data_IF_369601042659
#
_entry.id   IF_369601042659
#
_cell.length_a   1.000
_cell.length_b   1.000
_cell.length_c   1.000
_cell.angle_alpha   90.00
_cell.angle_beta   90.00
_cell.angle_gamma   90.00
#
_symmetry.space_group_name_H-M   'P 1'
#
loop_
_entity.id
_entity.type
_entity.pdbx_description
1 polymer ?
#
# COMPACT_ATOMS: atom_id res chain seq x y z
N UNK A 1 14.93 -5.91 -10.34
CA UNK A 1 13.73 -5.18 -9.74
C UNK A 1 14.33 -4.89 -8.33
N UNK A 2 14.36 -5.94 -7.34
CA UNK A 2 14.84 -5.30 -5.76
C UNK A 2 15.80 -4.60 -5.63
N UNK A 3 17.28 -4.44 -6.19
CA UNK A 3 18.47 -3.81 -6.17
C UNK A 3 18.20 -2.48 -7.15
N UNK A 4 17.44 -2.16 -7.68
CA UNK A 4 16.69 -1.24 -8.55
C UNK A 4 16.42 -0.19 -7.40
N UNK A 5 15.34 -0.63 -7.16
CA UNK A 5 14.15 -0.28 -5.80
C UNK A 5 15.10 0.25 -4.47
N UNK A 6 15.93 -0.32 -4.50
CA UNK A 6 16.85 0.17 -2.87
C UNK A 6 18.34 0.96 -3.61
N UNK A 7 18.06 1.62 -4.56
CA UNK A 7 18.83 2.75 -5.04
C UNK A 7 18.17 3.92 -5.74
N UNK A 8 16.71 3.78 -5.41
CA UNK A 8 16.01 4.95 -5.89
C UNK A 8 15.40 4.41 -7.09
N UNK A 9 15.85 3.72 -7.95
CA UNK A 9 15.81 3.72 -9.62
C UNK A 9 14.29 2.72 -9.21
N UNK A 10 12.94 3.24 -8.94
CA UNK A 10 11.78 2.94 -9.39
C UNK A 10 11.17 2.37 -10.50
N UNK A 11 11.54 3.32 -11.43
CA UNK A 11 11.40 2.84 -13.20
C UNK A 11 11.82 1.78 -13.52
N UNK A 12 13.57 1.34 -13.08
CA UNK A 12 13.99 0.22 -13.54
C UNK A 12 13.60 -1.04 -12.52
N UNK A 13 13.37 -0.92 -11.48
CA UNK A 13 12.60 -1.96 -10.53
C UNK A 13 11.41 -2.18 -11.15
N UNK A 14 10.39 -1.71 -11.41
CA UNK A 14 9.18 -2.09 -12.19
C UNK A 14 9.03 -2.74 -13.43
N UNK A 15 10.31 -2.14 -14.13
CA UNK A 15 10.50 -2.36 -15.81
C UNK A 15 11.39 -4.05 -15.37
N UNK A 16 12.04 -4.28 -14.79
CA UNK A 16 12.79 -5.67 -14.60
C UNK A 16 12.16 -6.59 -13.70
N UNK A 17 10.94 -6.06 -12.70
CA UNK A 17 9.91 -6.88 -12.07
C UNK A 17 9.29 -7.05 -13.13
N UNK A 18 8.34 -6.41 -14.05
CA UNK A 18 7.40 -6.67 -14.98
C UNK A 18 8.18 -8.06 -15.96
N UNK A 19 9.28 -7.79 -16.13
CA UNK A 19 10.28 -8.70 -16.98
C UNK A 19 10.37 -10.07 -16.63
N UNK A 20 10.55 -10.16 -14.70
CA UNK A 20 10.81 -11.20 -14.51
C UNK A 20 9.09 -12.03 -14.60
N UNK A 21 7.98 -11.41 -14.45
CA UNK A 21 6.74 -11.91 -14.09
C UNK A 21 6.24 -12.31 -15.69
N UNK A 22 6.96 -11.53 -17.15
CA UNK A 22 6.74 -12.38 -18.08
C UNK A 22 7.27 -13.57 -18.46
N UNK A 23 8.20 -13.59 -17.52
CA UNK A 23 9.49 -15.41 -17.76
C UNK A 23 7.95 -16.22 -17.02
N UNK A 24 7.09 -15.66 -16.35
CA UNK A 24 6.77 -16.84 -15.73
C UNK A 24 4.86 -16.81 -16.78
N UNK A 25 4.38 -18.44 -16.96
CA UNK A 25 3.90 -18.26 -18.30
C UNK A 25 2.95 -19.14 -16.99
N UNK A 26 1.84 -19.09 -16.15
CA UNK A 26 0.88 -19.49 -15.71
C UNK A 26 1.42 -20.28 -14.11
N UNK A 27 0.30 -20.95 -13.37
CA UNK A 27 0.81 -21.76 -12.49
C UNK A 27 1.97 -22.58 -12.11
N UNK A 28 3.30 -22.49 -11.25
CA UNK A 28 4.72 -23.39 -11.40
C UNK A 28 4.47 -24.51 -11.20
N UNK A 29 4.96 -25.10 -12.20
CA UNK A 29 5.05 -26.59 -12.26
C UNK A 29 3.51 -27.44 -12.48
N UNK A 30 2.51 -26.81 -13.07
CA UNK A 30 0.94 -27.03 -13.08
C UNK A 30 1.08 -28.74 -13.58
N UNK A 31 1.82 -29.33 -14.52
CA UNK A 31 2.10 -30.77 -14.65
C UNK A 31 2.47 -31.84 -13.97
N UNK A 32 3.41 -31.09 -13.21
CA UNK A 32 4.37 -31.92 -12.52
C UNK A 32 3.88 -32.17 -10.70
N UNK A 33 2.91 -31.76 -10.20
CA UNK A 33 2.88 -31.68 -9.03
C UNK A 33 1.83 -33.30 -8.63
N UNK A 34 1.99 -33.80 -9.40
CA UNK A 34 1.62 -35.69 -8.73
C UNK A 34 2.79 -36.27 -7.48
N UNK A 35 3.43 -35.63 -7.83
CA UNK A 35 4.47 -35.80 -6.53
C UNK A 35 4.36 -35.00 -5.39
N UNK A 36 4.58 -35.14 -4.10
CA UNK A 36 4.69 -34.84 -2.66
C UNK A 36 5.92 -33.21 -3.37
N UNK A 37 6.79 -33.71 -2.78
CA UNK A 37 8.36 -32.88 -3.61
C UNK A 37 7.91 -31.83 -4.30
N UNK A 38 7.38 -31.91 -5.28
CA UNK A 38 7.17 -31.28 -6.73
C UNK A 38 6.44 -30.45 -6.13
N UNK A 39 4.94 -30.93 -5.79
CA UNK A 39 3.93 -29.92 -4.89
C UNK A 39 4.32 -28.85 -4.16
N UNK A 40 5.47 -28.76 -3.10
CA UNK A 40 5.92 -27.79 -2.36
C UNK A 40 7.30 -27.40 -2.98
N UNK A 41 7.66 -27.99 -3.91
CA UNK A 41 8.44 -26.53 -4.62
C UNK A 41 7.53 -25.38 -5.32
N UNK A 42 6.88 -26.36 -5.91
CA UNK A 42 5.64 -25.97 -7.04
C UNK A 42 5.00 -24.23 -5.80
N UNK A 43 4.64 -24.67 -4.77
CA UNK A 43 3.84 -23.80 -4.07
C UNK A 43 4.71 -22.86 -3.46
N UNK A 44 6.13 -22.99 -3.26
CA UNK A 44 7.64 -22.27 -3.18
C UNK A 44 7.89 -21.59 -4.46
N UNK A 45 7.81 -21.87 -5.24
CA UNK A 45 7.88 -20.64 -6.59
C UNK A 45 6.55 -19.85 -6.47
N UNK A 46 5.11 -20.10 -6.23
CA UNK A 46 3.84 -19.59 -6.33
C UNK A 46 4.14 -18.70 -5.51
N UNK A 47 4.48 -19.05 -4.45
CA UNK A 47 4.73 -17.70 -3.12
C UNK A 47 5.86 -17.01 -3.34
N UNK A 48 6.78 -17.01 -4.20
CA UNK A 48 7.70 -16.26 -5.19
C UNK A 48 6.87 -15.33 -5.76
N UNK A 49 6.40 -16.11 -6.86
CA UNK A 49 5.78 -15.14 -7.97
C UNK A 49 4.89 -14.57 -7.26
N UNK A 50 4.29 -14.22 -6.38
CA UNK A 50 3.22 -13.27 -5.63
C UNK A 50 3.98 -12.42 -4.55
N UNK A 51 4.93 -12.68 -4.38
CA UNK A 51 5.81 -11.35 -3.96
C UNK A 51 6.45 -10.30 -4.91
N UNK A 52 6.64 -10.96 -6.23
CA UNK A 52 7.41 -10.25 -7.01
C UNK A 52 5.94 -9.20 -7.94
N UNK A 53 4.77 -9.91 -8.22
CA UNK A 53 3.88 -9.33 -8.14
C UNK A 53 3.52 -8.06 -7.20
N UNK A 54 3.41 -8.36 -5.75
CA UNK A 54 3.58 -7.46 -4.69
C UNK A 54 4.10 -6.25 -4.72
N UNK A 55 5.65 -6.57 -5.04
CA UNK A 55 6.44 -5.18 -5.35
C UNK A 55 6.69 -5.02 -6.66
N UNK A 56 6.14 -5.04 -7.22
CA UNK A 56 5.82 -4.42 -9.07
C UNK A 56 4.43 -3.36 -8.74
N UNK A 57 3.35 -3.96 -7.68
CA UNK A 57 2.97 -2.78 -7.81
C UNK A 57 2.66 -2.10 -7.13
N UNK A 58 3.83 -2.12 -6.08
CA UNK A 58 4.04 -1.31 -5.04
C UNK A 58 4.98 0.10 -6.00
N UNK A 59 5.74 -0.74 -6.70
CA UNK A 59 6.45 0.23 -7.96
C UNK A 59 5.69 0.82 -9.10
N UNK A 60 5.00 0.22 -9.58
CA UNK A 60 3.86 0.96 -10.33
C UNK A 60 3.10 1.77 -9.45
N UNK A 61 2.66 1.76 -8.53
CA UNK A 61 2.41 3.03 -7.64
C UNK A 61 2.82 4.38 -7.60
N UNK A 62 3.98 4.14 -7.23
CA UNK A 62 5.11 5.06 -6.84
C UNK A 62 5.62 5.94 -8.20
N UNK A 63 5.25 5.57 -9.57
CA UNK A 63 4.78 5.83 -10.51
C UNK A 63 4.16 6.74 -10.80
N UNK A 64 3.13 6.49 -10.17
CA UNK A 64 2.00 7.73 -11.00
C UNK A 64 0.71 5.92 -11.79
N UNK A 65 1.03 4.70 -11.93
CA UNK A 65 0.89 4.01 -13.12
C UNK A 65 -0.52 2.92 -11.50
N UNK A 66 -0.72 3.53 -11.18
CA UNK A 66 -1.61 2.51 -10.06
C UNK A 66 -2.72 1.59 -11.19
N UNK A 67 -3.39 2.43 -12.05
CA UNK A 67 -4.39 1.38 -13.08
C UNK A 67 -3.58 0.22 -13.84
N UNK A 68 -2.46 0.37 -13.82
CA UNK A 68 -1.85 -0.94 -13.98
C UNK A 68 -1.31 -2.15 -13.09
N UNK A 69 -1.25 -1.29 -12.15
CA UNK A 69 -1.37 -2.25 -10.83
C UNK A 69 -2.69 -3.16 -10.49
N UNK A 70 -3.76 -2.23 -10.83
CA UNK A 70 -4.97 -3.12 -10.59
C UNK A 70 -5.10 -4.09 -11.54
N UNK A 71 -5.26 -3.98 -12.54
CA UNK A 71 -5.18 -4.97 -13.59
C UNK A 71 -4.52 -6.41 -13.36
N UNK A 72 -3.38 -5.50 -13.24
CA UNK A 72 -2.09 -7.28 -13.20
C UNK A 72 -2.49 -7.76 -11.71
N UNK A 73 -3.29 -7.00 -11.23
CA UNK A 73 -3.26 -7.83 -9.32
C UNK A 73 -4.97 -8.82 -9.52
N UNK A 74 -5.56 -8.42 -10.28
CA UNK A 74 -7.24 -8.83 -10.43
C UNK A 74 -7.36 -10.09 -9.89
N UNK A 75 -6.76 -11.08 -10.68
CA UNK A 75 -7.01 -12.40 -10.61
C UNK A 75 -6.10 -12.65 -9.85
N UNK A 76 -4.99 -12.72 -9.03
CA UNK A 76 -4.38 -13.07 -7.91
C UNK A 76 -4.95 -12.85 -6.74
N UNK A 77 -5.50 -11.53 -6.52
CA UNK A 77 -6.49 -11.63 -5.30
C UNK A 77 -8.05 -12.43 -5.70
N UNK A 78 -8.27 -12.92 -6.39
CA UNK A 78 -9.55 -13.57 -6.27
C UNK A 78 -8.80 -15.19 -6.47
N UNK A 79 -7.48 -15.60 -6.60
CA UNK A 79 -7.01 -16.79 -6.70
C UNK A 79 -6.21 -17.43 -4.95
N UNK A 80 -5.89 -16.17 -4.40
CA UNK A 80 -5.21 -16.22 -3.63
C UNK A 80 -5.54 -15.02 -2.16
N UNK A 81 -6.89 -15.58 -1.78
CA UNK A 81 -8.11 -14.87 -0.81
C UNK A 81 -7.72 -14.67 0.35
N UNK A 82 -6.66 -15.22 0.50
CA UNK A 82 -5.98 -15.20 2.17
C UNK A 82 -4.48 -14.12 2.50
N UNK A 83 -4.21 -14.32 0.87
CA UNK A 83 -2.80 -13.19 0.95
C UNK A 83 -3.06 -11.95 1.16
N UNK A 84 -2.95 -11.61 2.42
CA UNK A 84 -2.74 -10.24 3.01
C UNK A 84 -2.13 -8.68 2.30
N UNK A 85 -0.79 -9.18 1.93
CA UNK A 85 0.43 -8.30 1.46
C UNK A 85 -0.34 -7.75 -0.45
N UNK A 86 -0.63 -8.97 -0.95
CA UNK A 86 -1.38 -9.21 -2.04
C UNK A 86 -2.66 -8.13 -2.25
N UNK A 87 -3.49 -8.10 -1.51
CA UNK A 87 -4.71 -7.63 -1.25
C UNK A 87 -4.58 -6.34 -0.89
N UNK A 88 -3.65 -5.76 0.44
CA UNK A 88 -3.38 -3.94 0.50
C UNK A 88 -2.63 -4.12 -0.57
N UNK A 89 -2.00 -4.50 -1.17
CA UNK A 89 -1.06 -4.10 -2.68
C UNK A 89 -2.21 -3.45 -3.69
N UNK A 90 -3.24 -4.49 -3.92
CA UNK A 90 -4.73 -4.13 -4.79
C UNK A 90 -5.46 -2.67 -4.23
N UNK A 91 -5.95 -2.88 -2.68
CA UNK A 91 -6.93 -2.09 -2.24
C UNK A 91 -5.50 -0.32 -2.18
N UNK A 92 -4.31 -0.82 -2.31
CA UNK A 92 -3.72 0.56 -2.57
C UNK A 92 -3.79 1.05 -4.05
N UNK A 93 -3.67 0.17 -4.89
CA UNK A 93 -3.81 0.56 -6.43
C UNK A 93 -5.20 0.95 -6.94
N UNK A 94 -6.18 0.44 -6.07
CA UNK A 94 -7.30 1.12 -6.43
C UNK A 94 -7.69 2.39 -5.48
N UNK A 95 -6.91 2.93 -4.74
CA UNK A 95 -7.09 3.83 -3.98
C UNK A 95 -6.69 4.90 -4.78
N UNK A 96 -5.29 4.90 -5.50
CA UNK A 96 -4.30 5.66 -5.96
C UNK A 96 -4.52 5.91 -7.32
N UNK A 97 -5.57 4.88 -7.62
CA UNK A 97 -6.45 5.20 -9.27
C UNK A 97 -7.56 5.90 -9.19
N UNK A 98 -7.86 6.49 -8.00
CA UNK A 98 -9.01 7.08 -7.62
C UNK A 98 -10.62 6.34 -7.28
N UNK A 99 -10.16 5.15 -7.01
CA UNK A 99 -11.32 4.11 -7.16
C UNK A 99 -11.70 4.00 -5.56
N UNK A 100 -11.82 5.25 -4.77
CA UNK A 100 -11.65 5.31 -3.24
C UNK A 100 -12.87 4.30 -2.57
N UNK A 101 -13.83 3.79 -3.11
CA UNK A 101 -15.15 2.87 -2.67
C UNK A 101 -14.36 1.67 -2.71
N UNK A 102 -14.44 1.23 -4.22
CA UNK A 102 -13.50 0.35 -4.58
C UNK A 102 -12.79 -0.65 -3.65
N UNK A 103 -11.81 0.29 -2.90
CA UNK A 103 -10.42 -0.13 -1.99
C UNK A 103 -11.04 -0.08 -0.84
N UNK A 104 -12.17 0.75 -0.44
CA UNK A 104 -12.54 0.69 1.11
C UNK A 104 -13.41 -0.89 0.89
N UNK A 105 -14.51 -1.44 -0.10
CA UNK A 105 -14.52 -2.45 0.15
C UNK A 105 -14.01 -3.46 0.07
N UNK A 106 -13.02 -3.54 -0.60
CA UNK A 106 -11.86 -4.48 -0.50
C UNK A 106 -11.49 -4.84 1.37
N UNK A 107 -11.20 -3.94 2.04
CA UNK A 107 -11.03 -3.74 3.44
C UNK A 107 -12.14 -4.58 4.06
N UNK A 108 -13.41 -4.15 3.97
CA UNK A 108 -14.52 -4.98 4.43
C UNK A 108 -14.80 -6.66 4.41
N UNK A 109 -14.41 -6.75 3.09
CA UNK A 109 -14.37 -8.01 2.51
C UNK A 109 -13.57 -8.98 3.36
N UNK A 110 -12.31 -8.71 3.13
CA UNK A 110 -11.21 -9.19 3.21
C UNK A 110 -11.35 -9.40 5.52
N UNK A 111 -11.60 -8.61 5.68
CA UNK A 111 -12.10 -8.49 7.45
C UNK A 111 -13.20 -9.80 7.62
N UNK A 112 -13.86 -9.63 6.63
CA UNK A 112 -15.49 -10.78 7.02
C UNK A 112 -14.88 -12.78 6.59
N UNK A 113 -14.31 -12.13 5.47
CA UNK A 113 -13.39 -13.11 5.15
C UNK A 113 -12.49 -14.07 6.13
N UNK A 114 -11.53 -13.13 7.12
CA UNK A 114 -10.70 -13.42 8.04
C UNK A 114 -11.56 -14.22 9.29
N UNK A 115 -12.39 -13.56 9.58
CA UNK A 115 -13.48 -13.35 10.50
C UNK A 115 -14.00 -15.21 10.37
N UNK A 116 -14.12 -15.27 9.10
CA UNK A 116 -14.82 -16.62 8.49
C UNK A 116 -14.26 -18.09 8.57
N UNK A 117 -12.97 -17.97 7.77
CA UNK A 117 -11.93 -18.60 7.74
C UNK A 117 -11.03 -18.98 8.64
N UNK A 118 -10.73 -18.04 9.61
CA UNK A 118 -9.65 -18.00 10.52
C UNK A 118 -9.89 -17.60 12.00
N UNK A 119 -11.33 -16.91 11.91
CA UNK A 119 -11.63 -16.70 13.28
C UNK A 119 -10.54 -15.34 13.71
N UNK A 120 -10.05 -14.49 12.68
CA UNK A 120 -8.97 -13.55 12.63
C UNK A 120 -9.43 -12.25 12.65
N UNK A 121 -8.89 -10.83 12.78
CA UNK A 121 -9.12 -9.95 12.28
C UNK A 121 -7.55 -9.66 11.30
N UNK A 122 -7.83 -8.26 10.48
CA UNK A 122 -6.80 -7.94 9.65
C UNK A 122 -5.61 -7.36 10.16
N UNK A 123 -4.35 -7.84 9.87
CA UNK A 123 -3.02 -7.26 10.50
C UNK A 123 -3.19 -5.94 10.70
N UNK A 124 -2.35 -5.22 11.89
CA UNK A 124 -1.90 -4.12 11.74
C UNK A 124 -2.09 -3.27 10.61
N UNK A 125 -1.11 -3.56 9.94
CA UNK A 125 -0.51 -3.07 8.47
C UNK A 125 -1.31 -3.03 7.82
N UNK A 126 -2.90 -3.62 7.90
CA UNK A 126 -3.42 -3.86 6.18
C UNK A 126 -4.68 -2.75 7.41
N UNK A 127 -5.00 -2.73 8.24
CA UNK A 127 -6.22 -2.08 9.34
C UNK A 127 -5.19 -0.45 9.26
N UNK A 128 -3.79 0.00 9.12
CA UNK A 128 -3.60 1.58 8.91
C UNK A 128 -3.64 1.94 7.46
N UNK A 129 -3.27 0.90 6.77
CA UNK A 129 -3.56 1.59 5.19
C UNK A 129 -5.14 1.69 5.29
N UNK A 130 -5.88 0.73 5.44
CA UNK A 130 -7.42 1.52 5.17
C UNK A 130 -7.80 2.92 6.19
N UNK A 131 -7.05 2.93 7.28
CA UNK A 131 -7.39 4.10 8.17
C UNK A 131 -6.79 5.49 7.41
N UNK A 132 -6.08 5.09 6.57
CA UNK A 132 -5.07 6.22 5.64
C UNK A 132 -6.05 6.70 4.58
N UNK A 133 -6.36 6.03 4.33
CA UNK A 133 -7.66 6.25 2.96
C UNK A 133 -8.60 6.72 3.12
N UNK A 134 -9.06 6.95 4.44
CA UNK A 134 -10.49 7.47 5.32
C UNK A 134 -9.74 9.03 5.54
N UNK A 135 -8.66 9.46 5.27
CA UNK A 135 -8.30 10.86 5.34
C UNK A 135 -8.15 11.40 7.01
N UNK A 136 -7.98 9.81 7.75
CA UNK A 136 -7.61 9.77 9.28
C UNK A 136 -6.01 9.60 9.34
N UNK A 137 -5.54 9.56 8.74
CA UNK A 137 -4.32 9.21 8.45
C UNK A 137 -3.26 10.68 8.60
N UNK A 138 -3.97 11.87 8.53
CA UNK A 138 -3.34 12.95 8.01
C UNK A 138 -3.29 13.82 9.57
N UNK A 139 -3.71 13.61 10.54
CA UNK A 139 -4.32 14.04 11.68
C UNK A 139 -3.25 13.96 12.79
N UNK A 140 -1.75 14.22 12.41
CA UNK A 140 -0.89 14.29 13.29
C UNK A 140 0.59 15.00 13.36
N UNK A 141 -0.08 16.49 12.28
CA UNK A 141 1.06 17.58 12.42
C UNK A 141 0.59 18.60 12.18
N UNK A 142 -0.48 19.60 12.93
CA UNK A 142 -0.63 21.03 13.03
C UNK A 142 0.68 21.45 13.37
N UNK A 143 1.04 22.30 12.53
CA UNK A 143 2.23 23.46 12.94
C UNK A 143 1.66 24.18 14.21
N UNK A 144 2.56 24.23 15.35
CA UNK A 144 2.33 24.94 15.93
C UNK A 144 2.48 26.26 15.94
N UNK A 145 1.49 26.59 15.09
CA UNK A 145 0.90 28.22 15.29
C UNK A 145 1.09 28.85 16.35
N UNK A 146 2.84 29.18 16.92
CA UNK A 146 2.68 30.32 17.66
C UNK A 146 2.36 31.52 17.93
N UNK A 147 0.73 31.41 18.39
CA UNK A 147 0.58 33.06 18.69
C UNK A 147 1.53 33.82 19.14
N UNK A 148 1.88 34.34 19.11
CA UNK A 148 2.79 35.58 19.45
C UNK A 148 1.74 36.46 19.81
N UNK A 149 1.69 36.44 21.29
CA UNK A 149 0.87 37.64 22.01
C UNK A 149 1.77 39.02 21.73
N UNK A 150 0.95 39.88 20.75
CA UNK A 150 1.35 41.13 20.87
C UNK A 150 1.39 41.61 22.35
N UNK A 151 2.55 42.45 22.39
CA UNK A 151 3.24 42.46 23.47
C UNK A 151 2.77 44.18 24.19
N UNK A 152 2.39 44.36 25.18
CA UNK A 152 1.86 45.19 25.77
C UNK A 152 1.93 46.53 25.53
N UNK A 153 1.62 47.10 24.31
CA UNK A 153 1.85 48.76 23.97
C UNK A 153 1.81 49.66 25.07
N UNK A 154 3.42 50.03 25.29
CA UNK A 154 3.55 51.19 26.76
C UNK A 154 2.92 52.37 25.70
N UNK A 155 2.40 53.15 26.65
CA UNK A 155 2.04 54.40 26.63
C UNK A 155 2.71 55.82 26.89
N UNK A 156 3.32 56.66 25.67
CA UNK A 156 4.14 57.52 26.45
C UNK A 156 3.60 58.47 27.23
N UNK A 157 4.68 58.03 28.19
CA UNK A 157 4.85 59.34 29.24
C UNK A 157 3.76 60.79 28.64
N UNK A 158 3.01 61.73 29.20
CA UNK A 158 2.64 62.84 28.53
C UNK A 158 3.39 64.13 29.03
N UNK A 159 3.84 64.92 28.52
CA UNK A 159 4.37 65.54 28.47
C UNK A 159 3.71 66.73 29.08
N UNK A 160 3.25 67.60 29.72
CA UNK A 160 2.25 68.56 30.13
C UNK A 160 3.13 69.75 31.86
N UNK A 161 3.93 70.29 31.42
CA UNK A 161 4.18 71.08 32.32
C UNK A 161 3.12 72.54 32.00
N UNK A 162 2.40 72.93 32.85
CA UNK A 162 1.91 74.50 32.59
C UNK A 162 2.02 75.14 33.90
N UNK A 163 2.61 75.92 33.51
CA UNK A 163 2.77 76.93 34.84
C UNK A 163 1.22 77.46 35.69
#
# INVERSE_FOLDING_TARGET
GRAAAGRGDVAGAARLLREALDLWEGPPLHDLRDSAGVAEEADRLEARCLTVYEDWAEAEIELGRAAVAVDGLRDLVERHPLRERLRAAWMNSLHQSGRQAEALAVYDDYRQLMARELGLEPSPAMAALYRSMLGRGREARRPAVSRRMPAPVALPAGTGTFT
#
